data_IF_734606401376
#
_entry.id   IF_734606401376
#
_cell.length_a   1.000
_cell.length_b   1.000
_cell.length_c   1.000
_cell.angle_alpha   90.00
_cell.angle_beta   90.00
_cell.angle_gamma   90.00
#
_symmetry.space_group_name_H-M   'P 1'
#
loop_
_entity.id
_entity.type
_entity.pdbx_description
1 polymer ?
#
# COMPACT_ATOMS: atom_id res chain seq x y z
N UNK A 1 -12.73 -4.06 21.24
CA UNK A 1 -12.57 -2.74 20.95
C UNK A 1 -11.19 -2.54 21.59
N UNK A 2 -10.36 -2.55 22.75
CA UNK A 2 -9.61 -2.31 23.53
C UNK A 2 -8.29 -2.56 22.61
N UNK A 3 -8.29 -3.55 21.98
CA UNK A 3 -6.75 -3.82 21.10
C UNK A 3 -6.72 -2.89 20.07
N UNK A 4 -8.09 -2.29 19.16
CA UNK A 4 -8.07 -1.00 18.48
C UNK A 4 -7.21 0.03 18.75
N UNK A 5 -7.79 0.60 20.10
CA UNK A 5 -7.30 1.68 20.40
C UNK A 5 -5.84 1.69 21.19
N UNK A 6 -5.46 0.89 21.82
CA UNK A 6 -4.20 0.35 21.65
C UNK A 6 -3.40 0.58 20.49
N UNK A 7 -4.07 -0.30 19.59
CA UNK A 7 -2.69 0.45 17.91
C UNK A 7 -3.23 1.62 17.55
N UNK A 8 -4.43 2.10 17.72
CA UNK A 8 -4.44 3.55 17.35
C UNK A 8 -3.14 4.79 18.35
N UNK A 9 -3.22 4.28 19.50
CA UNK A 9 -2.39 4.91 20.15
C UNK A 9 -0.81 4.85 19.94
N UNK A 10 -0.50 3.63 19.88
CA UNK A 10 0.66 3.43 19.15
C UNK A 10 0.97 3.99 17.93
N UNK A 11 0.23 3.85 16.65
CA UNK A 11 0.14 4.84 15.59
C UNK A 11 0.59 6.56 15.75
N UNK A 12 -0.30 6.77 16.75
CA UNK A 12 -0.23 8.23 17.26
C UNK A 12 1.27 8.59 17.85
N UNK A 13 1.17 7.96 18.80
CA UNK A 13 3.25 7.80 19.70
C UNK A 13 4.11 7.95 18.27
N UNK A 14 3.71 6.73 17.26
CA UNK A 14 4.61 6.58 16.28
C UNK A 14 5.21 8.04 15.29
N UNK A 15 3.69 8.61 14.94
CA UNK A 15 3.50 9.64 14.11
C UNK A 15 4.81 10.86 14.66
N UNK A 16 4.24 10.83 16.05
CA UNK A 16 4.74 12.16 16.52
C UNK A 16 6.26 12.09 16.42
N UNK A 17 6.48 10.85 17.30
CA UNK A 17 8.20 10.43 16.75
C UNK A 17 8.89 10.29 15.46
N UNK A 18 8.61 9.99 14.10
CA UNK A 18 8.31 10.54 13.13
C UNK A 18 8.80 11.78 12.91
N UNK A 19 7.67 12.65 13.24
CA UNK A 19 7.71 13.98 13.07
C UNK A 19 9.10 14.74 14.05
N UNK A 20 9.49 14.57 14.98
CA UNK A 20 10.62 14.80 15.69
C UNK A 20 11.98 14.56 14.71
N UNK A 21 12.02 13.51 14.31
CA UNK A 21 13.17 13.01 13.42
C UNK A 21 13.33 13.37 12.42
N UNK A 22 12.40 13.65 11.82
CA UNK A 22 12.49 14.59 10.34
C UNK A 22 12.76 16.54 10.83
N UNK A 23 12.26 16.47 11.73
CA UNK A 23 12.89 18.28 12.26
C UNK A 23 13.88 17.69 12.84
N UNK A 24 14.63 16.71 13.51
CA UNK A 24 16.04 17.29 13.95
C UNK A 24 16.69 16.80 12.91
N UNK A 25 16.36 15.53 12.01
CA UNK A 25 17.84 14.69 10.72
C UNK A 25 17.10 15.32 9.57
N UNK A 26 16.49 15.65 8.98
CA UNK A 26 15.79 15.72 7.87
C UNK A 26 15.00 14.47 7.44
N UNK A 27 14.13 14.42 5.81
CA UNK A 27 13.46 13.12 5.57
C UNK A 27 14.58 11.73 5.31
N UNK A 28 15.54 12.55 4.62
CA UNK A 28 16.92 10.94 4.47
C UNK A 28 17.43 10.38 4.92
N UNK A 29 16.91 10.98 6.87
CA UNK A 29 18.15 10.07 7.58
C UNK A 29 17.78 8.78 7.76
N UNK A 30 19.02 7.95 8.31
CA UNK A 30 18.41 6.51 8.21
C UNK A 30 17.29 6.02 9.57
N UNK A 31 16.74 7.10 10.24
CA UNK A 31 16.34 6.29 11.41
C UNK A 31 15.12 7.09 11.27
N UNK A 32 14.56 8.18 10.00
CA UNK A 32 13.50 8.19 9.76
C UNK A 32 12.83 7.11 8.81
N UNK A 33 13.74 6.86 7.82
CA UNK A 33 13.19 5.75 6.77
C UNK A 33 12.44 4.42 7.95
N UNK A 34 13.66 3.98 9.10
CA UNK A 34 13.27 2.79 9.94
C UNK A 34 12.35 3.70 10.37
N UNK A 35 11.71 4.69 11.20
CA UNK A 35 10.99 5.21 12.02
C UNK A 35 9.48 5.19 11.05
N UNK A 36 9.60 5.43 9.81
CA UNK A 36 8.44 5.42 8.93
C UNK A 36 8.08 3.71 8.52
N UNK A 37 9.17 2.70 8.91
CA UNK A 37 8.77 1.62 8.14
C UNK A 37 8.15 0.67 9.21
N UNK A 38 8.39 0.88 10.78
CA UNK A 38 7.63 0.63 12.00
C UNK A 38 6.11 1.65 11.82
N UNK A 39 6.09 2.59 11.38
CA UNK A 39 5.16 3.32 11.52
C UNK A 39 3.75 2.50 10.61
N UNK A 40 4.36 2.20 9.35
CA UNK A 40 3.78 1.84 8.58
C UNK A 40 3.23 0.29 8.54
N UNK A 41 4.15 -0.30 9.18
CA UNK A 41 3.69 -1.91 9.94
C UNK A 41 2.41 -1.37 11.13
N UNK A 42 2.65 -0.51 12.11
CA UNK A 42 1.44 -0.32 13.33
C UNK A 42 0.06 -0.20 11.94
N UNK A 43 0.38 0.67 11.09
CA UNK A 43 -1.20 0.90 10.36
C UNK A 43 -1.56 -0.08 9.64
N UNK A 44 -0.65 -1.19 9.40
CA UNK A 44 -1.02 -2.09 8.28
C UNK A 44 -1.70 -2.69 9.43
N UNK A 45 -1.42 -2.96 10.50
CA UNK A 45 -1.90 -3.96 11.19
C UNK A 45 -3.51 -4.03 12.04
N UNK A 46 -3.30 -2.55 12.37
CA UNK A 46 -4.41 -1.17 13.18
C UNK A 46 -5.66 -1.69 11.40
N UNK A 47 -5.12 -1.12 9.95
CA UNK A 47 -5.89 -1.99 9.05
C UNK A 47 -6.49 -3.20 8.92
N UNK A 48 -5.50 -4.36 9.45
CA UNK A 48 -6.28 -5.79 9.49
C UNK A 48 -7.16 -6.01 10.61
N UNK A 49 -7.02 -4.90 11.64
CA UNK A 49 -8.12 -5.35 12.78
C UNK A 49 -9.38 -4.69 12.21
N UNK A 50 -9.30 -3.23 11.60
CA UNK A 50 -10.29 -2.30 11.54
C UNK A 50 -11.19 -3.31 10.16
N UNK A 51 -10.64 -3.53 9.50
CA UNK A 51 -10.79 -3.38 8.04
C UNK A 51 -10.86 -5.31 7.68
N UNK A 52 -10.16 -6.11 8.53
CA UNK A 52 -10.68 -7.83 8.97
C UNK A 52 -12.27 -7.92 9.04
N UNK A 53 -12.40 -7.27 10.08
CA UNK A 53 -13.88 -6.76 10.34
C UNK A 53 -14.74 -6.50 8.86
N UNK A 54 -14.17 -5.94 8.23
CA UNK A 54 -15.07 -5.19 6.72
C UNK A 54 -14.73 -6.09 5.53
N UNK A 55 -13.51 -7.16 5.36
CA UNK A 55 -13.00 -7.64 4.07
C UNK A 55 -13.61 -9.12 4.05
N UNK A 56 -14.05 -9.89 4.91
CA UNK A 56 -15.01 -11.22 4.82
C UNK A 56 -15.85 -10.89 4.23
N UNK A 57 -16.71 -9.43 3.99
CA UNK A 57 -17.81 -9.28 3.52
C UNK A 57 -17.09 -9.26 1.71
N UNK A 58 -15.98 -9.14 1.18
CA UNK A 58 -15.65 -8.57 -0.09
C UNK A 58 -14.83 -9.91 -0.45
N UNK A 59 -14.39 -10.34 -0.53
CA UNK A 59 -13.48 -11.45 -0.90
C UNK A 59 -14.26 -12.68 -1.83
N UNK A 60 -15.67 -12.35 -2.27
CA UNK A 60 -16.67 -13.20 -3.19
C UNK A 60 -17.26 -12.84 -4.25
N UNK A 61 -16.64 -11.81 -4.70
CA UNK A 61 -16.83 -10.91 -6.11
C UNK A 61 -16.08 -10.92 -6.88
N UNK A 62 -14.69 -11.17 -6.53
CA UNK A 62 -13.73 -10.65 -7.94
C UNK A 62 -13.36 -11.58 -8.70
N UNK A 63 -14.04 -13.27 -8.56
CA UNK A 63 -13.28 -14.32 -9.48
C UNK A 63 -14.03 -14.53 -11.04
N UNK A 64 -15.02 -13.35 -11.44
CA UNK A 64 -15.66 -14.15 -12.62
C UNK A 64 -15.40 -13.52 -13.97
N UNK A 65 -14.81 -12.41 -14.11
CA UNK A 65 -14.79 -12.16 -15.29
C UNK A 65 -13.01 -11.84 -16.34
N UNK A 66 -12.35 -13.02 -16.08
CA UNK A 66 -11.12 -12.95 -16.89
C UNK A 66 -11.07 -14.15 -17.99
N UNK A 67 -11.87 -14.89 -18.35
CA UNK A 67 -12.12 -15.78 -19.82
C UNK A 67 -13.19 -15.52 -20.31
N UNK A 68 -12.72 -14.86 -21.27
CA UNK A 68 -13.12 -14.71 -22.87
C UNK A 68 -12.34 -13.36 -23.38
N UNK A 69 -11.59 -13.30 -24.08
CA UNK A 69 -11.24 -12.64 -25.61
C UNK A 69 -9.46 -12.77 -25.96
N UNK A 70 -9.00 -14.55 -26.18
CA UNK A 70 -7.87 -14.74 -26.79
C UNK A 70 -8.72 -15.50 -27.95
N UNK A 71 -8.87 -15.02 -28.88
CA UNK A 71 -8.79 -15.72 -30.07
C UNK A 71 -8.93 -14.51 -30.85
N UNK A 72 -8.45 -14.33 -32.29
CA UNK A 72 -8.68 -13.93 -33.40
C UNK A 72 -7.72 -12.68 -33.93
N UNK A 73 -6.60 -12.69 -34.39
CA UNK A 73 -5.94 -12.40 -35.46
C UNK A 73 -5.40 -10.86 -35.80
N UNK A 74 -4.42 -10.62 -35.79
CA UNK A 74 -3.70 -10.22 -37.64
C UNK A 74 -3.53 -9.21 -37.82
N UNK A 75 -2.59 -7.86 -37.36
CA UNK A 75 -2.21 -6.94 -38.30
C UNK A 75 -0.62 -7.00 -37.84
N UNK A 76 -0.02 -7.55 -39.02
CA UNK A 76 1.11 -6.68 -39.30
C UNK A 76 2.46 -5.95 -38.82
N UNK A 77 3.42 -6.31 -38.14
CA UNK A 77 4.67 -5.57 -38.58
C UNK A 77 5.28 -4.85 -39.48
N UNK A 78 5.08 -3.77 -40.20
CA UNK A 78 5.50 -2.95 -41.59
C UNK A 78 5.86 -1.74 -40.90
N UNK A 79 7.02 -1.53 -40.23
CA UNK A 79 8.46 -1.00 -41.41
C UNK A 79 7.93 0.40 -41.96
N UNK A 80 8.18 1.61 -41.47
CA UNK A 80 8.76 2.61 -42.23
C UNK A 80 9.70 3.31 -41.30
N UNK A 81 10.83 3.21 -41.58
CA UNK A 81 11.65 4.61 -41.21
C UNK A 81 11.89 5.29 -42.21
N UNK A 82 12.48 6.50 -41.59
CA UNK A 82 12.85 7.51 -42.19
C UNK A 82 11.98 8.55 -41.42
N UNK A 83 13.67 9.68 -40.83
CA UNK A 83 14.57 9.87 -41.10
C UNK A 83 14.97 11.17 -40.19
N UNK A 84 16.22 11.65 -40.13
CA UNK A 84 15.89 13.01 -39.65
C UNK A 84 15.65 14.00 -39.78
#
# INVERSE_FOLDING_TARGET
>A
MRELSILKDQIEQGRQELSRLVDQYGIPNVKVLEQSMVLDELINEYNRFALGASISNKIGETNEKRSHASDDKDVSYQKLGYGN
#
